data_IF_688780178663
#
_entry.id   IF_688780178663
#
_cell.length_a   1.000
_cell.length_b   1.000
_cell.length_c   1.000
_cell.angle_alpha   90.00
_cell.angle_beta   90.00
_cell.angle_gamma   90.00
#
_symmetry.space_group_name_H-M   'P 1'
#
loop_
_entity.id
_entity.type
_entity.pdbx_description
1 polymer ?
#
# COMPACT_ATOMS: atom_id res chain seq x y z
N UNK A 1 -20.04 -11.19 -22.55
CA UNK A 1 -19.24 -11.51 -21.28
C UNK A 1 -19.17 -12.94 -20.94
N UNK A 2 -18.19 -13.55 -21.04
CA UNK A 2 -18.10 -14.96 -20.08
C UNK A 2 -17.43 -14.61 -18.67
N UNK A 3 -17.71 -15.61 -17.63
CA UNK A 3 -16.73 -15.98 -16.39
C UNK A 3 -17.63 -14.98 -15.45
N UNK A 4 -17.97 -16.15 -14.11
CA UNK A 4 -18.78 -15.14 -13.12
C UNK A 4 -17.57 -15.29 -12.34
N UNK A 5 -17.75 -13.85 -11.16
CA UNK A 5 -17.00 -13.75 -10.04
C UNK A 5 -17.31 -14.51 -8.66
N UNK A 6 -17.38 -15.63 -8.62
CA UNK A 6 -17.81 -15.94 -7.21
C UNK A 6 -16.17 -17.22 -6.59
N UNK A 7 -15.31 -16.46 -7.05
CA UNK A 7 -14.23 -16.95 -6.57
C UNK A 7 -13.01 -16.28 -7.26
N UNK A 8 -12.17 -15.80 -6.30
CA UNK A 8 -10.52 -15.10 -6.28
C UNK A 8 -10.64 -13.84 -6.05
N UNK A 9 -11.54 -13.11 -5.44
CA UNK A 9 -11.65 -11.76 -5.09
C UNK A 9 -10.71 -12.00 -3.74
N UNK A 10 -10.41 -10.81 -3.53
CA UNK A 10 -9.07 -9.95 -2.82
C UNK A 10 -9.73 -9.35 -1.69
N UNK A 11 -9.31 -9.82 0.06
CA UNK A 11 -9.65 -8.94 0.59
C UNK A 11 -8.10 -8.53 1.13
N UNK A 12 -8.23 -7.03 1.61
CA UNK A 12 -6.92 -6.51 1.66
C UNK A 12 -7.50 -5.81 3.35
N UNK A 13 -6.61 -6.12 4.43
CA UNK A 13 -6.87 -5.97 5.46
C UNK A 13 -5.60 -4.63 5.93
N UNK A 14 -5.86 -3.46 6.49
CA UNK A 14 -5.04 -2.83 7.16
C UNK A 14 -5.77 -1.84 8.43
N UNK A 15 -4.45 -0.82 9.11
CA UNK A 15 -5.11 -0.12 9.77
C UNK A 15 -5.53 1.23 8.80
N UNK A 16 -6.36 2.27 8.66
CA UNK A 16 -6.52 3.68 8.06
C UNK A 16 -5.40 4.02 7.61
N UNK A 17 -5.08 4.37 6.83
CA UNK A 17 -3.78 4.84 6.27
C UNK A 17 -2.49 4.03 5.94
N UNK A 18 -2.92 2.48 6.22
CA UNK A 18 -2.16 1.57 5.69
C UNK A 18 -1.70 1.35 4.41
N UNK A 19 -1.75 2.28 3.07
CA UNK A 19 -1.52 2.15 1.72
C UNK A 19 -2.41 0.86 1.28
N UNK A 20 -3.63 0.34 1.65
CA UNK A 20 -4.03 -0.52 1.24
C UNK A 20 -4.47 -0.12 -0.37
N UNK A 21 -5.13 0.77 -0.72
CA UNK A 21 -5.50 1.07 -1.72
C UNK A 21 -4.41 1.17 -2.96
N UNK A 22 -3.23 1.60 -2.31
CA UNK A 22 -1.95 1.52 -3.47
C UNK A 22 -1.66 0.02 -3.64
N UNK A 23 -1.69 -0.99 -2.57
CA UNK A 23 -1.67 -2.42 -2.74
C UNK A 23 -2.44 -3.13 -3.51
N UNK A 24 -3.90 -3.05 -3.48
CA UNK A 24 -4.83 -3.12 -4.28
C UNK A 24 -4.62 -2.69 -5.95
N UNK A 25 -4.44 -1.55 -5.98
CA UNK A 25 -3.91 -0.76 -7.27
C UNK A 25 -2.66 -1.80 -8.11
N UNK A 26 -1.78 -2.29 -7.18
CA UNK A 26 -0.38 -2.88 -7.86
C UNK A 26 -0.91 -4.50 -8.06
N UNK A 27 -1.91 -4.70 -7.34
CA UNK A 27 -1.93 -6.19 -7.32
C UNK A 27 -2.79 -5.83 -8.79
N UNK A 28 -3.97 -5.03 -9.08
CA UNK A 28 -4.55 -5.05 -10.47
C UNK A 28 -3.71 -5.36 -11.29
N UNK A 29 -2.98 -4.70 -11.12
CA UNK A 29 -2.48 -4.21 -12.62
C UNK A 29 -1.01 -5.54 -12.83
N UNK A 30 -1.02 -5.73 -11.72
CA UNK A 30 0.00 -7.22 -11.76
C UNK A 30 -0.64 -8.24 -12.43
N UNK A 31 -1.83 -8.85 -11.97
CA UNK A 31 -2.98 -9.26 -12.69
C UNK A 31 -3.10 -9.12 -14.33
N UNK A 32 -3.61 -7.95 -14.10
CA UNK A 32 -3.92 -7.74 -15.92
C UNK A 32 -2.49 -7.77 -16.37
N UNK A 33 -1.47 -7.49 -15.74
CA UNK A 33 -0.31 -7.94 -17.06
C UNK A 33 -0.33 -9.31 -17.02
N UNK A 34 -0.50 -10.57 -16.16
CA UNK A 34 -0.31 -11.79 -16.35
C UNK A 34 -1.47 -12.26 -17.13
N UNK A 35 -2.54 -11.90 -17.49
CA UNK A 35 -3.25 -12.25 -17.86
C UNK A 35 -3.79 -11.71 -19.15
N UNK A 36 -3.05 -11.03 -19.39
CA UNK A 36 -2.99 -9.88 -20.50
C UNK A 36 -4.13 -9.42 -21.10
N UNK A 37 -4.73 -8.99 -19.88
CA UNK A 37 -6.37 -8.25 -20.08
C UNK A 37 -5.96 -6.56 -20.81
N UNK A 38 -5.63 -6.55 -22.05
CA UNK A 38 -5.75 -5.56 -22.67
C UNK A 38 -7.01 -4.22 -22.17
N UNK A 39 -7.67 -4.29 -21.94
CA UNK A 39 -8.97 -3.74 -21.73
C UNK A 39 -9.85 -3.51 -20.59
N UNK A 40 -8.88 -3.97 -19.36
CA UNK A 40 -9.93 -4.03 -18.20
C UNK A 40 -9.80 -2.93 -17.35
N UNK A 41 -11.03 -2.37 -16.78
CA UNK A 41 -11.24 -0.93 -16.49
C UNK A 41 -10.95 -1.04 -14.89
N UNK A 42 -10.20 0.00 -14.19
CA UNK A 42 -10.44 -0.52 -13.02
C UNK A 42 -11.21 0.76 -12.03
N UNK A 43 -12.10 0.43 -11.27
CA UNK A 43 -12.82 1.65 -10.48
C UNK A 43 -12.53 1.59 -8.83
N UNK A 44 -12.40 2.52 -8.54
CA UNK A 44 -12.29 3.10 -6.88
C UNK A 44 -13.36 3.70 -6.48
N UNK A 45 -13.99 3.02 -5.36
CA UNK A 45 -15.57 3.15 -5.03
C UNK A 45 -15.40 2.97 -3.28
N UNK A 46 -16.22 3.94 -2.69
CA UNK A 46 -16.06 3.53 -1.23
C UNK A 46 -16.97 2.80 -0.49
N UNK A 47 -17.44 1.83 0.18
CA UNK A 47 -18.78 1.04 0.62
C UNK A 47 -20.04 1.92 0.73
N UNK A 48 -20.27 3.26 1.70
CA UNK A 48 -20.92 4.03 1.92
C UNK A 48 -21.47 4.68 0.32
N UNK A 49 -20.71 5.08 -0.44
CA UNK A 49 -21.06 5.96 -1.74
C UNK A 49 -21.99 5.06 -2.86
N UNK A 50 -21.27 3.28 -2.76
CA UNK A 50 -21.64 2.19 -3.65
C UNK A 50 -23.26 2.03 -2.94
N UNK A 51 -23.81 2.46 -1.33
CA UNK A 51 -25.27 2.23 -1.40
C UNK A 51 -26.23 3.29 -2.23
N UNK A 52 -25.67 4.36 -2.74
CA UNK A 52 -26.27 5.45 -3.39
C UNK A 52 -25.81 5.11 -5.01
N UNK A 53 -25.17 4.03 -5.56
CA UNK A 53 -25.24 4.22 -7.03
C UNK A 53 -25.92 3.01 -7.42
N UNK A 54 -25.69 3.08 -8.84
CA UNK A 54 -26.32 1.54 -9.55
C UNK A 54 -25.27 0.81 -9.57
N UNK A 55 -25.49 -0.54 -9.00
CA UNK A 55 -23.97 -1.05 -9.12
C UNK A 55 -23.67 -2.04 -10.31
N UNK A 56 -25.08 -2.30 -10.49
CA UNK A 56 -25.18 -3.07 -12.57
C UNK A 56 -24.38 -2.17 -13.52
N UNK A 57 -24.46 -0.81 -13.57
CA UNK A 57 -23.84 0.54 -14.67
C UNK A 57 -22.80 0.56 -14.51
N UNK A 58 -21.91 0.22 -12.60
CA UNK A 58 -20.76 -0.02 -12.54
C UNK A 58 -20.35 -1.14 -13.11
N UNK A 59 -20.41 -2.42 -13.22
CA UNK A 59 -20.22 -3.46 -13.16
C UNK A 59 -19.97 -3.25 -14.95
N UNK A 60 -21.05 -3.09 -15.42
CA UNK A 60 -21.21 -2.98 -17.15
C UNK A 60 -19.91 -2.12 -17.70
N UNK A 61 -20.08 -1.16 -16.89
CA UNK A 61 -18.72 -0.25 -17.86
C UNK A 61 -17.28 -0.59 -17.56
N UNK A 62 -16.85 -1.71 -16.49
CA UNK A 62 -15.87 -2.28 -15.83
C UNK A 62 -15.49 -2.97 -16.99
N UNK A 63 -16.36 -3.67 -18.08
CA UNK A 63 -15.96 -5.01 -18.70
C UNK A 63 -14.73 -6.16 -18.20
N UNK A 64 -15.03 -6.53 -17.41
CA UNK A 64 -14.43 -7.73 -17.07
C UNK A 64 -13.08 -6.94 -16.25
N UNK A 65 -13.04 -5.55 -15.92
CA UNK A 65 -11.70 -5.60 -14.85
C UNK A 65 -11.53 -5.58 -13.86
N UNK A 66 -11.83 -4.66 -12.91
CA UNK A 66 -11.85 -4.60 -11.24
C UNK A 66 -12.40 -3.76 -10.69
N UNK A 67 -13.11 -3.82 -9.47
CA UNK A 67 -13.85 -2.73 -8.75
C UNK A 67 -13.27 -2.64 -7.08
N UNK A 68 -12.41 -1.82 -7.13
CA UNK A 68 -11.79 -1.70 -5.75
C UNK A 68 -12.75 -1.15 -4.67
N UNK A 69 -12.96 -1.36 -3.77
CA UNK A 69 -14.39 -1.07 -2.93
C UNK A 69 -13.60 -1.06 -1.25
N UNK A 70 -13.24 0.36 -1.09
CA UNK A 70 -12.90 0.95 0.25
C UNK A 70 -13.82 1.22 1.17
N UNK A 71 -13.41 1.15 2.77
CA UNK A 71 -14.44 1.28 3.38
C UNK A 71 -14.87 0.28 3.77
N UNK A 72 -15.32 -1.28 3.01
CA UNK A 72 -16.38 -2.22 2.78
C UNK A 72 -17.08 -2.29 3.59
N UNK A 73 -17.41 -2.02 5.18
CA UNK A 73 -17.64 -2.48 5.90
C UNK A 73 -18.84 -1.24 6.10
N UNK A 74 -18.84 -0.39 5.19
CA UNK A 74 -19.88 0.73 5.10
C UNK A 74 -20.88 0.56 4.21
N UNK A 75 -20.72 -0.44 3.64
CA UNK A 75 -21.95 -1.13 2.51
C UNK A 75 -23.08 -1.49 3.36
N UNK A 76 -24.19 -1.19 2.94
CA UNK A 76 -25.41 -1.64 4.02
C UNK A 76 -25.93 -3.05 3.39
N UNK A 77 -26.78 -3.50 4.08
CA UNK A 77 -26.69 -4.95 3.57
C UNK A 77 -27.90 -5.12 2.58
N UNK A 78 -28.47 -4.15 2.33
CA UNK A 78 -28.89 -4.27 0.66
C UNK A 78 -28.32 -4.01 -0.62
N UNK A 79 -26.66 -3.46 -0.43
CA UNK A 79 -25.55 -3.40 -1.14
C UNK A 79 -24.70 -4.34 -1.42
N UNK A 80 -24.43 -4.97 -0.51
CA UNK A 80 -23.82 -6.36 -0.30
C UNK A 80 -24.56 -7.51 -0.79
N UNK A 81 -26.15 -7.67 -0.66
CA UNK A 81 -26.76 -8.57 -0.87
C UNK A 81 -26.64 -8.47 -2.62
N UNK A 82 -27.13 -7.10 -3.42
CA UNK A 82 -26.97 -6.64 -4.44
C UNK A 82 -25.86 -7.26 -5.65
N UNK A 83 -24.68 -6.87 -4.75
CA UNK A 83 -23.73 -7.04 -5.22
C UNK A 83 -23.49 -8.82 -5.17
N UNK A 84 -23.60 -9.36 -4.20
CA UNK A 84 -23.52 -10.68 -3.96
C UNK A 84 -24.00 -11.52 -5.23
N UNK A 85 -25.32 -11.01 -5.35
CA UNK A 85 -26.19 -11.35 -6.46
C UNK A 85 -25.58 -11.28 -7.80
N UNK A 86 -24.97 -10.33 -7.97
CA UNK A 86 -24.25 -9.93 -9.17
C UNK A 86 -22.86 -10.82 -9.67
N UNK A 87 -22.60 -11.24 -8.49
CA UNK A 87 -21.03 -12.20 -9.02
C UNK A 87 -21.16 -13.28 -9.14
N UNK A 88 -22.49 -13.55 -9.20
CA UNK A 88 -22.73 -14.76 -9.11
C UNK A 88 -22.88 -14.81 -11.44
N UNK A 89 -23.62 -13.60 -11.53
CA UNK A 89 -23.92 -13.49 -12.72
C UNK A 89 -22.67 -13.68 -13.95
N UNK A 90 -23.00 -13.63 -14.86
CA UNK A 90 -21.58 -13.13 -16.30
C UNK A 90 -21.38 -11.55 -15.79
N UNK A 91 -20.01 -11.62 -15.15
CA UNK A 91 -18.92 -10.20 -15.11
C UNK A 91 -18.23 -10.43 -15.93
N UNK A 92 -17.61 -10.87 -16.39
CA UNK A 92 -16.81 -11.29 -17.43
C UNK A 92 -15.41 -11.39 -16.70
N UNK A 93 -15.45 -12.52 -15.33
CA UNK A 93 -14.37 -12.66 -14.71
C UNK A 93 -13.75 -11.07 -13.91
N UNK A 94 -14.70 -10.07 -13.75
CA UNK A 94 -14.60 -9.05 -13.13
C UNK A 94 -13.96 -9.07 -11.20
N UNK A 95 -13.11 -8.78 -10.76
CA UNK A 95 -12.46 -8.96 -10.00
C UNK A 95 -12.85 -7.46 -8.32
N UNK A 96 -13.28 -8.41 -7.69
CA UNK A 96 -13.40 -7.66 -6.24
C UNK A 96 -12.27 -7.47 -5.45
N UNK A 97 -11.94 -6.79 -4.75
CA UNK A 97 -11.15 -6.18 -4.25
C UNK A 97 -12.08 -5.37 -2.78
N UNK A 98 -12.06 -6.25 -1.80
CA UNK A 98 -12.42 -5.15 -0.93
C UNK A 98 -11.25 -4.73 0.25
N UNK A 99 -11.21 -3.22 0.52
CA UNK A 99 -11.03 -3.14 1.62
C UNK A 99 -11.34 -2.61 3.29
N UNK A 100 -10.60 -2.80 4.20
CA UNK A 100 -11.05 -2.29 5.30
C UNK A 100 -10.21 -2.76 6.38
N UNK A 101 -10.69 -2.25 7.64
CA UNK A 101 -9.79 -2.78 8.21
C UNK A 101 -10.34 -4.19 9.72
N UNK A 102 -9.66 -4.72 9.96
CA UNK A 102 -9.99 -6.26 10.23
C UNK A 102 -11.32 -6.29 10.78
N UNK A 103 -11.38 -5.96 12.45
CA UNK A 103 -12.81 -5.88 12.83
C UNK A 103 -13.91 -5.69 12.55
N UNK A 104 -13.99 -4.08 11.78
CA UNK A 104 -15.30 -4.07 10.85
C UNK A 104 -15.69 -4.96 9.83
N UNK A 105 -15.16 -5.38 8.91
CA UNK A 105 -15.13 -6.09 8.04
C UNK A 105 -15.24 -7.59 8.46
N UNK A 106 -14.53 -7.91 9.52
CA UNK A 106 -15.35 -9.36 10.10
C UNK A 106 -16.63 -9.33 10.46
N UNK A 107 -17.30 -7.90 11.57
CA UNK A 107 -18.33 -8.14 11.78
C UNK A 107 -19.42 -8.03 10.51
N UNK A 108 -18.68 -7.48 9.73
CA UNK A 108 -20.02 -7.54 8.31
C UNK A 108 -19.98 -8.85 7.62
N UNK A 109 -18.88 -9.50 7.56
CA UNK A 109 -18.79 -10.99 7.08
C UNK A 109 -19.28 -12.33 7.48
N UNK A 110 -20.01 -11.66 9.52
CA UNK A 110 -20.13 -12.56 9.59
C UNK A 110 -22.14 -12.79 9.64
N UNK A 111 -22.48 -11.29 9.30
CA UNK A 111 -23.72 -11.13 8.83
C UNK A 111 -24.13 -11.74 7.51
N UNK A 112 -22.95 -11.60 6.08
CA UNK A 112 -23.24 -12.09 5.26
C UNK A 112 -22.03 -13.35 4.63
N UNK A 113 -21.89 -14.46 5.06
CA UNK A 113 -21.07 -15.64 4.85
C UNK A 113 -21.25 -16.15 3.43
N UNK A 114 -21.85 -16.00 2.68
CA UNK A 114 -21.75 -16.29 1.06
C UNK A 114 -20.93 -15.43 0.44
N UNK A 115 -21.58 -14.23 0.97
CA UNK A 115 -20.45 -13.14 0.33
C UNK A 115 -19.23 -13.60 0.78
N UNK A 116 -18.69 -13.76 2.17
CA UNK A 116 -17.69 -14.07 2.29
C UNK A 116 -16.63 -14.85 1.67
N UNK A 117 -17.13 -16.11 1.22
CA UNK A 117 -16.76 -16.99 0.51
C UNK A 117 -15.98 -17.07 -0.59
N UNK A 118 -16.73 -16.07 -1.61
CA UNK A 118 -16.32 -15.41 -2.83
C UNK A 118 -15.35 -14.34 -2.63
N UNK A 119 -14.65 -14.40 -1.42
CA UNK A 119 -12.88 -13.49 -1.51
C UNK A 119 -12.23 -14.57 -0.82
N UNK A 120 -11.41 -15.32 -1.78
CA UNK A 120 -10.42 -15.95 -1.98
C UNK A 120 -9.37 -15.88 -1.16
N UNK A 121 -8.72 -15.07 -1.52
CA UNK A 121 -6.88 -14.44 -1.09
C UNK A 121 -7.33 -13.27 -0.12
N UNK A 122 -6.97 -13.50 1.21
CA UNK A 122 -6.62 -12.52 2.22
C UNK A 122 -5.26 -11.78 2.45
N UNK A 123 -4.92 -10.67 2.36
CA UNK A 123 -3.87 -9.63 2.46
C UNK A 123 -4.09 -8.96 3.58
N UNK A 124 -3.21 -8.96 4.86
CA UNK A 124 -3.28 -8.03 5.70
C UNK A 124 -1.76 -7.40 5.76
N UNK A 125 -2.28 -5.82 5.69
CA UNK A 125 -0.86 -5.19 5.52
C UNK A 125 -0.51 -5.16 7.52
N UNK A 126 0.74 -5.19 7.26
CA UNK A 126 1.29 -4.89 9.02
C UNK A 126 1.38 -3.62 9.22
N UNK A 127 0.88 -3.46 10.73
CA UNK A 127 1.75 -2.16 11.26
C UNK A 127 2.56 -2.10 11.80
N UNK A 128 3.93 -1.51 11.39
CA UNK A 128 4.84 -0.91 12.49
C UNK A 128 5.30 0.12 12.87
N UNK A 129 6.02 -0.18 14.51
CA UNK A 129 6.20 0.81 14.95
C UNK A 129 7.37 1.51 14.76
N UNK A 130 7.68 2.83 15.46
CA UNK A 130 8.83 3.85 14.99
C UNK A 130 10.06 2.87 15.39
N UNK A 131 10.42 1.85 15.85
CA UNK A 131 11.54 1.38 15.95
C UNK A 131 12.38 0.59 14.61
N UNK A 132 10.40 -0.59 14.64
CA UNK A 132 10.79 -0.79 13.14
C UNK A 132 11.30 -0.27 11.81
N UNK A 133 10.05 0.43 11.92
CA UNK A 133 10.55 1.41 10.73
C UNK A 133 12.31 2.09 10.49
N UNK A 134 12.99 2.39 12.09
CA UNK A 134 14.35 2.94 11.94
C UNK A 134 14.90 1.96 11.58
N UNK A 135 14.73 0.72 11.81
CA UNK A 135 15.58 -0.32 12.00
C UNK A 135 15.62 -0.89 10.04
N UNK A 136 14.18 -0.72 9.40
CA UNK A 136 14.32 -0.87 8.43
C UNK A 136 15.24 -0.11 7.20
N UNK A 137 14.85 1.62 7.62
CA UNK A 137 16.25 2.57 7.49
C UNK A 137 17.49 2.40 7.44
N UNK A 138 18.00 1.27 8.34
CA UNK A 138 19.23 1.27 8.58
C UNK A 138 19.49 0.19 8.05
N UNK A 139 18.62 -1.19 7.87
CA UNK A 139 18.63 -1.93 6.89
C UNK A 139 19.44 -1.13 5.16
N UNK A 140 18.14 -0.82 4.74
CA UNK A 140 18.33 -0.28 3.22
C UNK A 140 19.56 0.95 3.52
N UNK A 141 20.22 1.44 4.34
CA UNK A 141 21.09 2.21 4.01
C UNK A 141 22.21 0.85 4.26
N UNK A 142 22.47 0.21 4.56
CA UNK A 142 23.56 -0.59 5.12
C UNK A 142 23.79 -1.84 3.47
N UNK A 143 22.49 -1.90 2.81
CA UNK A 143 22.10 -2.49 1.45
C UNK A 143 22.60 -1.84 0.28
N UNK A 144 22.52 -0.56 0.30
CA UNK A 144 23.29 0.61 -0.26
C UNK A 144 24.60 1.37 -0.30
N UNK A 145 25.31 0.36 0.30
CA UNK A 145 26.99 0.63 0.65
C UNK A 145 26.83 2.26 2.08
N UNK A 146 25.66 2.45 2.66
CA UNK A 146 25.49 3.61 3.80
C UNK A 146 25.65 3.15 5.11
N UNK A 147 26.08 3.95 6.11
CA UNK A 147 25.34 4.25 8.01
C UNK A 147 25.04 5.11 7.75
N UNK A 148 24.14 5.19 8.88
CA UNK A 148 23.38 6.39 9.43
C UNK A 148 24.38 6.52 10.91
N UNK A 149 24.93 7.25 11.07
CA UNK A 149 25.42 7.90 12.64
C UNK A 149 24.15 7.93 13.30
N UNK A 150 24.95 8.29 15.42
CA UNK A 150 23.69 8.42 16.35
C UNK A 150 22.98 9.28 15.42
N UNK A 151 23.25 10.77 15.47
CA UNK A 151 22.53 11.67 14.92
C UNK A 151 21.21 11.64 14.14
N UNK A 152 21.75 10.73 12.65
CA UNK A 152 21.32 10.44 12.04
C UNK A 152 20.00 9.82 11.86
N UNK A 153 20.23 8.45 13.10
CA UNK A 153 19.10 7.77 13.40
C UNK A 153 18.08 8.57 14.50
N UNK A 154 18.35 9.40 15.11
CA UNK A 154 17.70 10.69 15.94
C UNK A 154 16.73 11.06 15.27
N UNK A 155 17.68 11.64 14.22
CA UNK A 155 16.93 12.95 12.71
C UNK A 155 15.89 11.64 11.77
N UNK A 156 16.10 10.30 11.38
CA UNK A 156 15.18 9.50 11.06
C UNK A 156 13.98 8.82 11.62
N UNK A 157 14.29 9.10 13.20
CA UNK A 157 13.22 8.47 13.97
C UNK A 157 12.08 9.78 14.37
N UNK A 158 12.72 11.13 14.13
CA UNK A 158 11.81 12.26 14.40
C UNK A 158 11.17 12.61 13.54
N UNK A 159 11.94 12.10 11.92
CA UNK A 159 10.87 12.61 10.93
C UNK A 159 9.79 11.11 10.88
N UNK A 160 9.88 10.14 10.96
CA UNK A 160 9.03 9.11 11.41
C UNK A 160 7.92 9.16 11.99
N UNK A 161 8.63 9.58 13.20
CA UNK A 161 7.16 10.47 14.34
C UNK A 161 6.45 11.40 14.02
N UNK A 162 7.19 12.41 13.02
CA UNK A 162 6.28 13.28 12.76
C UNK A 162 5.50 13.09 11.60
N UNK A 163 5.41 12.19 10.95
CA UNK A 163 4.77 11.93 9.65
C UNK A 163 3.63 10.48 10.20
N UNK A 164 3.98 10.57 11.32
CA UNK A 164 2.83 9.49 12.37
C UNK A 164 1.25 10.19 12.46
N UNK A 165 0.42 9.53 12.13
CA UNK A 165 -0.94 10.11 12.70
C UNK A 165 -1.96 8.94 12.84
N UNK A 166 -3.37 9.67 13.17
CA UNK A 166 -4.14 8.68 13.57
C UNK A 166 -4.72 8.33 12.27
N UNK A 167 -4.63 8.87 11.23
CA UNK A 167 -5.48 8.51 10.56
C UNK A 167 -3.85 7.88 9.13
N UNK A 168 -3.20 8.00 9.41
CA UNK A 168 -2.02 7.84 8.98
C UNK A 168 -1.02 7.06 9.18
N UNK A 169 -0.99 5.72 9.04
CA UNK A 169 0.44 5.27 9.83
C UNK A 169 1.17 4.89 8.18
N UNK A 170 2.72 5.07 9.07
CA UNK A 170 4.03 5.48 8.36
C UNK A 170 4.39 4.05 7.70
N UNK A 171 4.51 3.97 6.48
CA UNK A 171 5.07 2.70 5.91
C UNK A 171 6.63 2.38 5.73
N UNK A 172 6.73 0.95 5.42
CA UNK A 172 8.38 0.91 4.63
C UNK A 172 8.63 1.96 3.07
N UNK A 173 7.14 1.79 2.47
CA UNK A 173 7.76 2.36 0.83
C UNK A 173 8.15 4.15 1.44
N UNK A 174 7.45 4.61 2.45
CA UNK A 174 7.86 6.03 3.18
C UNK A 174 9.09 6.27 3.51
N UNK A 175 9.29 5.13 4.05
CA UNK A 175 10.82 5.23 4.91
C UNK A 175 11.95 5.32 3.73
N UNK A 176 11.53 4.01 2.54
CA UNK A 176 12.63 3.92 2.10
C UNK A 176 12.30 5.20 1.04
N UNK A 177 11.61 5.98 0.85
CA UNK A 177 12.01 7.62 0.16
C UNK A 177 12.79 8.38 0.62
N UNK A 178 12.22 8.97 2.20
CA UNK A 178 12.84 9.30 3.07
C UNK A 178 14.88 8.98 3.06
N UNK A 179 15.15 7.22 2.72
CA UNK A 179 16.47 6.88 2.65
C UNK A 179 17.19 7.21 1.75
N UNK A 180 15.98 7.58 0.49
CA UNK A 180 16.53 7.68 -1.06
C UNK A 180 16.90 8.82 -1.09
N UNK A 181 16.37 10.20 -0.54
CA UNK A 181 16.38 11.43 -0.60
C UNK A 181 17.41 11.94 0.51
N UNK A 182 17.55 11.10 1.81
CA UNK A 182 19.04 11.42 2.59
C UNK A 182 20.56 10.78 1.94
N UNK A 183 19.93 9.95 1.04
CA UNK A 183 21.52 9.61 0.04
C UNK A 183 21.46 9.98 -0.89
N UNK A 184 20.55 10.64 -1.62
CA UNK A 184 20.98 11.90 -2.81
C UNK A 184 21.42 13.00 -1.91
N UNK A 185 20.62 13.63 -1.14
CA UNK A 185 21.36 14.58 -0.32
C UNK A 185 23.67 14.46 -0.12
N UNK A 186 23.50 13.54 -0.02
CA UNK A 186 24.60 12.87 1.00
C UNK A 186 25.58 12.76 -0.44
N UNK A 187 24.77 12.62 -1.41
CA UNK A 187 25.82 12.42 -2.68
C UNK A 187 26.25 13.31 -3.56
N UNK A 188 25.42 14.76 -3.19
CA UNK A 188 25.28 15.88 -3.82
C UNK A 188 26.35 17.02 -2.75
N UNK A 189 26.29 16.63 -1.45
CA UNK A 189 27.17 16.96 -0.45
C UNK A 189 28.69 16.65 -1.12
N UNK A 190 28.86 14.87 -1.19
CA UNK A 190 30.55 14.94 -1.44
C UNK A 190 30.60 15.12 -2.62
N UNK A 191 29.69 15.47 -3.68
CA UNK A 191 30.30 16.23 -5.14
C UNK A 191 30.75 17.75 -4.88
N UNK A 192 30.13 17.93 -4.12
CA UNK A 192 30.86 19.32 -3.59
C UNK A 192 31.61 19.59 -2.43
N UNK A 193 32.17 18.82 -2.08
CA UNK A 193 33.40 18.66 -1.05
C UNK A 193 34.55 17.70 -1.90
N UNK A 194 34.44 16.93 -3.23
CA UNK A 194 35.29 16.20 -3.46
C UNK A 194 36.01 17.17 -4.30
N UNK A 195 35.66 18.61 -4.99
CA UNK A 195 36.68 20.17 -5.16
C UNK A 195 37.08 20.25 -3.61
N UNK A 196 37.08 20.41 -3.07
CA UNK A 196 37.90 20.91 -2.08
C UNK A 196 39.16 20.12 -1.29
N UNK A 197 38.72 18.60 -1.33
CA UNK A 197 39.12 17.23 -1.01
C UNK A 197 39.50 16.19 -1.77
N UNK A 198 40.87 16.22 -1.79
CA UNK A 198 41.29 14.81 -2.69
C UNK A 198 41.00 13.92 -2.09
N UNK A 199 40.79 13.70 -0.45
CA UNK A 199 41.15 12.81 0.56
C UNK A 199 40.13 13.08 1.88
N UNK A 200 38.88 12.08 1.61
CA UNK A 200 38.09 11.59 2.74
C UNK A 200 36.46 12.04 2.64
N UNK A 201 36.39 10.69 1.99
CA UNK A 201 34.92 10.19 2.03
C UNK A 201 35.09 10.34 3.67
N UNK A 202 33.74 10.58 4.52
CA UNK A 202 33.43 10.11 5.63
C UNK A 202 33.18 9.11 6.10
N UNK A 203 33.97 7.82 5.52
CA UNK A 203 33.33 6.16 6.18
C UNK A 203 33.59 6.00 7.10
N UNK A 204 33.16 4.77 7.53
CA UNK A 204 33.42 4.20 8.78
C UNK A 204 34.35 3.02 8.21
N UNK A 205 34.61 1.89 9.61
CA UNK A 205 35.95 1.31 9.26
C UNK A 205 35.35 0.00 8.14
N UNK A 206 34.23 -0.03 7.79
CA UNK A 206 33.91 -0.95 6.64
C UNK A 206 33.42 -0.69 5.92
N UNK A 207 33.92 0.78 5.21
CA UNK A 207 33.91 1.25 3.79
C UNK A 207 32.63 1.84 3.70
N UNK A 208 32.02 2.12 4.56
CA UNK A 208 30.42 2.73 4.15
C UNK A 208 30.73 4.22 4.75
N UNK A 209 29.76 4.77 3.46
CA UNK A 209 29.20 5.81 3.84
C UNK A 209 28.26 6.58 4.70
N UNK A 210 29.09 7.41 5.75
CA UNK A 210 28.15 8.07 6.92
C UNK A 210 27.03 8.93 6.31
N UNK A 211 25.99 8.68 6.61
CA UNK A 211 24.59 9.76 6.69
C UNK A 211 24.42 10.68 7.87
N UNK A 212 24.61 11.52 8.23
CA UNK A 212 24.39 12.57 8.97
C UNK A 212 22.91 13.06 9.62
N UNK A 213 22.97 13.48 10.47
CA UNK A 213 21.32 14.06 10.64
C UNK A 213 21.29 15.34 9.69
N UNK A 214 21.96 16.05 9.22
CA UNK A 214 21.63 16.83 7.98
C UNK A 214 21.21 16.29 6.62
N UNK A 215 21.75 15.05 6.37
CA UNK A 215 21.02 14.21 5.30
C UNK A 215 19.95 13.60 5.70
N UNK A 216 19.20 14.19 6.74
CA UNK A 216 17.38 13.85 6.99
C UNK A 216 17.01 15.38 6.67
N UNK A 217 17.26 16.17 7.01
CA UNK A 217 16.94 17.62 7.13
C UNK A 217 16.20 17.92 5.36
N UNK A 218 14.27 17.84 5.69
CA UNK A 218 14.01 18.32 4.63
C UNK A 218 14.50 20.15 4.22
#
# INVERSE_FOLDING_TARGET
RYGTSRTGNILILGRKGSGKTVLAVDIVKAIQKQRRLKQGKVAIVTGDSLNKKDIGSIIDKLNGGALIIEKASKMNDRTIRELNDMMDEQTGELLFLLEDQKKPLERMFAAHREFKRKFTSRLELPVFINDELVTFGQTYAKENGYRIDEMGILALYSRIDMMQREDHAVTVAEVKEIMDEAISHSQKANVKHLVKRVFGRSTDNSDHIILKEEDFKA
#
